data_IF_903293437102
#
_entry.id   IF_903293437102
#
_cell.length_a   1.000
_cell.length_b   1.000
_cell.length_c   1.000
_cell.angle_alpha   90.00
_cell.angle_beta   90.00
_cell.angle_gamma   90.00
#
_symmetry.space_group_name_H-M   'P 1'
#
loop_
_entity.id
_entity.type
_entity.pdbx_description
1 polymer ?
#
# COMPACT_ATOMS: atom_id res chain seq x y z
N UNK A 1 -11.76 -19.84 0.74
CA UNK A 1 -10.76 -18.77 0.51
C UNK A 1 -9.56 -19.21 0.19
N UNK A 2 -9.08 -20.19 -0.10
CA UNK A 2 -8.01 -21.07 -0.12
C UNK A 2 -7.33 -20.41 -1.57
N UNK A 3 -8.31 -20.26 -2.39
CA UNK A 3 -7.46 -19.12 -3.82
C UNK A 3 -6.21 -17.99 -3.32
N UNK A 4 -6.98 -17.52 -2.28
CA UNK A 4 -6.62 -15.90 -2.13
C UNK A 4 -5.73 -16.45 -0.56
N UNK A 5 -5.62 -17.36 -0.03
CA UNK A 5 -4.68 -17.58 0.97
C UNK A 5 -3.73 -18.17 0.79
N UNK A 6 -3.03 -18.92 -0.82
CA UNK A 6 -2.35 -19.28 -1.68
C UNK A 6 -1.67 -18.32 -2.14
N UNK A 7 -2.59 -17.75 -2.83
CA UNK A 7 -1.75 -16.08 -3.05
C UNK A 7 -1.16 -15.53 -1.88
N UNK A 8 -1.63 -15.28 -1.04
CA UNK A 8 -0.88 -14.45 -0.28
C UNK A 8 0.69 -15.15 0.56
N UNK A 9 0.35 -15.86 0.14
CA UNK A 9 1.95 -17.18 0.64
C UNK A 9 2.78 -17.18 -0.88
N UNK A 10 2.42 -16.90 -1.32
CA UNK A 10 3.13 -17.26 -2.95
C UNK A 10 4.34 -16.04 -2.32
N UNK A 11 5.85 -16.84 -2.67
CA UNK A 11 6.98 -16.22 -2.24
C UNK A 11 7.50 -15.64 -3.11
N UNK A 12 8.10 -14.18 -3.20
CA UNK A 12 8.98 -14.00 -4.74
C UNK A 12 9.93 -12.94 -3.55
N UNK A 13 10.85 -13.30 -4.21
CA UNK A 13 12.44 -12.96 -3.50
C UNK A 13 12.73 -13.15 -2.07
N UNK A 14 12.11 -14.35 -1.59
CA UNK A 14 12.52 -14.63 0.06
C UNK A 14 10.94 -14.12 0.56
N UNK A 15 9.73 -13.51 0.51
CA UNK A 15 9.08 -12.80 0.67
C UNK A 15 7.75 -13.21 0.53
N UNK A 16 6.70 -13.33 1.13
CA UNK A 16 5.44 -14.04 0.74
C UNK A 16 4.75 -12.96 -0.13
N UNK A 17 4.03 -12.65 -1.20
CA UNK A 17 3.36 -11.52 -1.73
C UNK A 17 2.65 -10.53 -0.60
N UNK A 18 1.88 -11.30 0.62
CA UNK A 18 0.90 -10.19 2.02
C UNK A 18 1.99 -9.65 2.43
N UNK A 19 3.28 -9.83 2.62
CA UNK A 19 4.62 -9.36 3.20
C UNK A 19 5.04 -8.04 1.73
N UNK A 20 5.03 -8.38 0.81
CA UNK A 20 5.54 -7.79 0.12
C UNK A 20 4.42 -6.41 -0.05
N UNK A 21 3.50 -6.68 -0.48
CA UNK A 21 2.00 -5.53 -0.44
C UNK A 21 1.86 -4.97 0.57
N UNK A 22 2.19 -5.17 2.06
CA UNK A 22 2.26 -4.70 3.18
C UNK A 22 3.09 -3.92 2.98
N UNK A 23 4.36 -3.97 2.71
CA UNK A 23 5.77 -2.98 2.28
C UNK A 23 5.44 -1.84 1.27
N UNK A 24 5.02 -1.95 0.73
CA UNK A 24 4.73 -1.45 -0.44
C UNK A 24 3.41 0.01 -0.39
N UNK A 25 2.61 -0.67 0.39
CA UNK A 25 1.41 0.01 1.11
C UNK A 25 2.24 0.58 2.18
N UNK A 26 2.68 0.52 2.82
CA UNK A 26 3.05 1.38 3.84
C UNK A 26 4.40 2.30 3.12
N UNK A 27 4.92 2.40 2.34
CA UNK A 27 6.14 2.65 1.68
C UNK A 27 4.84 4.23 0.81
N UNK A 28 3.96 3.49 0.03
CA UNK A 28 2.76 4.85 -0.26
C UNK A 28 1.70 5.71 0.31
N UNK A 29 1.89 5.25 1.77
CA UNK A 29 1.20 5.80 2.98
C UNK A 29 2.43 6.94 3.12
N UNK A 30 3.56 6.35 3.23
CA UNK A 30 4.59 7.61 3.61
C UNK A 30 4.44 8.83 2.05
N UNK A 31 4.85 7.77 1.42
CA UNK A 31 4.46 9.35 0.17
C UNK A 31 3.57 9.95 0.03
N UNK A 32 2.27 9.28 0.34
CA UNK A 32 1.21 10.46 0.53
C UNK A 32 1.22 11.10 1.54
N UNK A 33 1.71 11.41 2.87
CA UNK A 33 2.04 12.02 3.87
C UNK A 33 2.87 12.75 3.51
N UNK A 34 3.88 12.46 3.07
CA UNK A 34 5.09 13.07 2.50
C UNK A 34 4.95 14.44 1.24
N UNK A 35 3.70 14.27 0.46
CA UNK A 35 3.57 14.75 -0.53
C UNK A 35 2.50 16.05 0.17
N UNK A 36 2.12 16.03 1.13
CA UNK A 36 1.05 16.56 1.88
C UNK A 36 2.02 17.75 2.75
N UNK A 37 2.96 17.00 3.39
CA UNK A 37 3.78 17.51 4.31
C UNK A 37 4.65 18.78 3.39
N UNK A 38 5.29 18.31 2.38
CA UNK A 38 5.90 19.18 1.22
C UNK A 38 5.46 20.48 0.92
N UNK A 39 4.23 20.41 0.41
CA UNK A 39 3.32 20.68 0.01
C UNK A 39 2.51 22.15 0.79
N UNK A 40 2.21 21.40 1.99
CA UNK A 40 2.06 22.68 2.91
C UNK A 40 3.00 23.49 3.29
N UNK A 41 4.38 23.13 3.64
CA UNK A 41 5.15 23.80 4.07
C UNK A 41 5.47 24.67 2.61
N UNK A 42 5.27 24.33 1.74
CA UNK A 42 5.78 25.29 0.42
C UNK A 42 7.11 25.05 0.20
N UNK A 43 7.91 23.97 0.47
CA UNK A 43 9.08 23.17 0.08
C UNK A 43 9.21 22.50 -1.75
N UNK A 44 7.83 22.18 -2.07
CA UNK A 44 7.99 21.91 -3.11
C UNK A 44 6.50 21.84 -3.64
N UNK A 45 6.17 22.36 -5.00
CA UNK A 45 4.98 22.77 -5.40
C UNK A 45 4.79 21.56 -6.20
N UNK A 46 3.70 20.94 -5.20
CA UNK A 46 3.02 20.05 -5.87
C UNK A 46 1.82 19.93 -6.04
N UNK A 47 1.08 19.59 -7.07
CA UNK A 47 -0.73 19.84 -7.58
C UNK A 47 -1.40 18.85 -6.38
N UNK A 48 -2.50 19.46 -5.73
CA UNK A 48 -3.56 18.47 -4.91
C UNK A 48 -3.65 17.47 -5.44
N UNK A 49 -3.70 17.18 -6.53
CA UNK A 49 -4.24 15.89 -7.88
C UNK A 49 -3.41 14.60 -6.91
N UNK A 50 -1.99 14.99 -7.35
CA UNK A 50 -0.46 14.04 -7.15
C UNK A 50 -1.29 13.10 -5.48
N UNK A 51 -1.40 14.09 -4.36
CA UNK A 51 -1.88 13.73 -3.17
C UNK A 51 -3.09 12.25 -3.14
N UNK A 52 -3.99 13.04 -4.03
CA UNK A 52 -5.14 12.51 -4.38
C UNK A 52 -5.29 10.78 -5.01
N UNK A 53 -4.40 10.89 -5.92
CA UNK A 53 -4.47 9.89 -7.07
C UNK A 53 -3.16 8.61 -5.88
N UNK A 54 -2.29 9.16 -5.23
CA UNK A 54 -1.36 8.38 -3.86
C UNK A 54 -2.53 7.82 -2.97
N UNK A 55 -3.21 8.26 -2.49
CA UNK A 55 -4.54 8.03 -1.40
C UNK A 55 -5.14 7.03 -1.77
N UNK A 56 -5.82 7.02 -3.45
CA UNK A 56 -6.37 6.00 -3.94
C UNK A 56 -5.75 4.60 -4.09
N UNK A 57 -4.26 4.97 -4.45
CA UNK A 57 -3.85 3.76 -4.77
C UNK A 57 -3.26 3.08 -3.60
N UNK A 58 -2.93 3.61 -2.29
CA UNK A 58 -2.65 3.05 -1.44
C UNK A 58 -4.01 2.85 -0.90
N UNK A 59 -5.06 3.13 -0.54
CA UNK A 59 -6.07 2.39 -0.20
C UNK A 59 -6.46 1.33 -0.76
N UNK A 60 -6.16 1.30 -2.41
CA UNK A 60 -6.67 0.31 -3.13
C UNK A 60 -5.53 -0.59 -2.77
N UNK A 61 -4.13 -0.58 -2.73
CA UNK A 61 -3.36 -1.54 -2.11
C UNK A 61 -2.88 -2.12 -0.63
N UNK A 62 -3.92 -1.60 0.57
CA UNK A 62 -4.45 -1.73 1.46
C UNK A 62 -5.60 -2.24 1.92
N UNK A 63 -6.29 -2.13 1.25
CA UNK A 63 -7.55 -3.14 0.93
C UNK A 63 -7.07 -4.35 0.80
N UNK A 64 -6.01 -4.79 -0.66
CA UNK A 64 -5.97 -6.37 -0.85
C UNK A 64 -5.02 -6.97 0.13
N UNK A 65 -3.56 -5.80 1.07
CA UNK A 65 -3.65 -6.18 1.78
C UNK A 65 -4.19 -7.02 3.19
N UNK A 66 -4.76 -6.60 3.54
CA UNK A 66 -6.33 -6.57 4.50
C UNK A 66 -6.78 -8.37 4.34
N UNK A 67 -7.09 -8.64 3.07
CA UNK A 67 -8.08 -9.36 2.22
C UNK A 67 -7.01 -10.60 2.26
N UNK A 68 -5.63 -10.49 1.87
CA UNK A 68 -4.21 -11.39 2.41
C UNK A 68 -4.66 -11.70 3.84
N UNK A 69 -4.24 -10.73 4.55
CA UNK A 69 -4.00 -10.86 6.21
C UNK A 69 -5.19 -12.09 7.07
N UNK A 70 -6.53 -11.51 6.24
CA UNK A 70 -7.85 -11.97 6.43
C UNK A 70 -7.62 -13.37 6.21
N UNK A 71 -7.65 -13.72 5.01
CA UNK A 71 -7.53 -15.06 4.24
C UNK A 71 -6.47 -15.95 4.76
N UNK A 72 -5.38 -15.85 5.74
CA UNK A 72 -4.65 -16.45 6.39
C UNK A 72 -5.03 -16.65 7.55
N UNK A 73 -5.89 -16.07 8.26
CA UNK A 73 -6.50 -16.73 9.44
C UNK A 73 -7.68 -17.06 9.42
N UNK A 74 -8.61 -17.28 7.95
CA UNK A 74 -9.42 -17.75 7.79
C UNK A 74 -9.92 -18.97 6.41
#
# INVERSE_FOLDING_TARGET
MDVIRNAAYQSFLGLPLIGWIGIITYLLMWATALVMILSRRKIVKIKPKVHFRLAYITVAAATVHGLFAVAVYV
#
